data_IF_497029666482
#
_entry.id   IF_497029666482
#
_cell.length_a   1.000
_cell.length_b   1.000
_cell.length_c   1.000
_cell.angle_alpha   90.00
_cell.angle_beta   90.00
_cell.angle_gamma   90.00
#
_symmetry.space_group_name_H-M   'P 1'
#
loop_
_entity.id
_entity.type
_entity.pdbx_description
1 polymer ?
#
# COMPACT_ATOMS: atom_id res chain seq x y z
N UNK A 1 9.94 6.26 -16.80
CA UNK A 1 10.93 5.71 -16.06
C UNK A 1 9.77 5.86 -14.73
N UNK A 2 9.82 4.55 -14.26
CA UNK A 2 9.49 4.05 -13.47
C UNK A 2 9.95 4.59 -11.64
N UNK A 3 9.14 5.13 -11.19
CA UNK A 3 9.68 6.44 -9.90
C UNK A 3 9.89 5.33 -8.66
N UNK A 4 10.87 4.77 -8.49
CA UNK A 4 11.05 3.87 -6.94
C UNK A 4 10.86 4.94 -5.85
N UNK A 5 10.02 4.39 -5.07
CA UNK A 5 9.37 5.40 -3.80
C UNK A 5 9.59 4.86 -2.43
N UNK A 6 10.63 5.29 -1.59
CA UNK A 6 10.70 4.92 -0.14
C UNK A 6 9.52 4.50 0.34
N UNK A 7 9.63 3.26 0.51
CA UNK A 7 8.21 2.76 1.33
C UNK A 7 8.35 2.58 3.14
N UNK A 8 7.74 3.51 3.89
CA UNK A 8 7.53 2.83 5.15
C UNK A 8 6.48 1.79 5.61
N UNK A 9 6.63 1.25 6.91
CA UNK A 9 5.66 0.58 7.44
C UNK A 9 5.69 0.86 8.77
N UNK A 10 4.05 1.07 9.14
CA UNK A 10 3.39 1.53 10.40
C UNK A 10 3.65 -0.54 11.55
N UNK A 11 3.75 0.06 12.36
CA UNK A 11 3.78 -1.39 13.11
C UNK A 11 2.53 -2.10 13.12
N UNK A 12 1.33 -1.40 13.05
CA UNK A 12 0.44 -2.31 12.46
C UNK A 12 0.04 -2.79 11.44
N UNK A 13 0.66 -1.98 10.32
CA UNK A 13 0.79 -2.57 8.88
C UNK A 13 2.04 -3.96 8.93
N UNK A 14 3.01 -3.80 9.45
CA UNK A 14 3.88 -5.25 10.19
C UNK A 14 3.16 -6.90 10.42
N UNK A 15 2.33 -6.40 11.67
CA UNK A 15 1.34 -7.40 12.54
C UNK A 15 0.42 -7.59 11.25
N UNK A 16 0.22 -7.26 10.97
CA UNK A 16 -1.54 -7.54 9.34
C UNK A 16 -0.60 -8.36 8.89
N UNK A 17 1.13 -7.75 8.18
CA UNK A 17 1.53 -9.14 7.19
C UNK A 17 2.43 -9.90 7.65
N UNK A 18 2.53 -10.14 8.96
CA UNK A 18 3.03 -11.23 9.69
C UNK A 18 2.34 -12.31 9.95
N UNK A 19 1.04 -11.93 9.77
CA UNK A 19 0.04 -13.25 9.42
C UNK A 19 -0.38 -13.76 8.23
N UNK A 20 0.23 -12.73 7.05
CA UNK A 20 -0.04 -13.34 5.37
C UNK A 20 0.99 -14.17 5.63
N UNK A 21 0.53 -15.66 4.40
CA UNK A 21 1.83 -16.34 3.88
C UNK A 21 2.06 -15.96 2.20
N UNK A 22 3.04 -16.23 1.76
CA UNK A 22 3.34 -15.85 0.14
C UNK A 22 2.40 -16.78 -0.75
N UNK A 23 1.42 -18.01 -0.23
CA UNK A 23 0.51 -19.10 -1.04
C UNK A 23 -0.32 -17.79 -1.12
N UNK A 24 -0.82 -17.32 -0.35
CA UNK A 24 -2.22 -16.02 -0.39
C UNK A 24 -1.68 -15.22 -1.38
N UNK A 25 -0.96 -14.87 -1.45
CA UNK A 25 0.18 -13.70 -2.99
C UNK A 25 0.84 -14.28 -4.28
N UNK A 26 0.26 -15.43 -4.31
CA UNK A 26 0.94 -16.12 -5.40
C UNK A 26 2.03 -16.96 -5.53
N UNK A 27 2.83 -16.89 -4.79
CA UNK A 27 3.85 -17.18 -4.28
C UNK A 27 5.23 -16.24 -3.67
N UNK A 28 4.66 -14.78 -3.59
CA UNK A 28 5.61 -13.70 -3.64
C UNK A 28 5.37 -13.61 -1.79
N UNK A 29 6.73 -13.16 -1.45
CA UNK A 29 7.05 -12.51 -0.36
C UNK A 29 5.35 -11.30 0.15
N UNK A 30 4.94 -11.49 1.36
CA UNK A 30 3.67 -10.50 1.34
C UNK A 30 4.32 -9.06 1.48
N UNK A 31 5.28 -8.80 2.14
CA UNK A 31 6.39 -7.58 1.88
C UNK A 31 6.62 -6.77 0.73
N UNK A 32 7.26 -7.63 -0.05
CA UNK A 32 7.24 -7.01 -1.76
C UNK A 32 6.21 -6.94 -2.28
N UNK A 33 5.23 -8.05 -1.60
CA UNK A 33 3.91 -7.74 -2.67
C UNK A 33 3.38 -6.22 -2.51
N UNK A 34 3.17 -6.09 -1.42
CA UNK A 34 2.38 -4.30 -1.08
C UNK A 34 3.70 -3.39 -1.86
N UNK A 35 4.61 -3.69 -1.68
CA UNK A 35 5.50 -2.84 -2.07
C UNK A 35 5.80 -2.07 -3.57
N UNK A 36 4.98 -2.97 -4.12
CA UNK A 36 5.39 -3.47 -5.75
C UNK A 36 3.73 -2.58 -5.84
N UNK A 37 3.01 -2.72 -4.99
CA UNK A 37 0.98 -2.21 -5.17
C UNK A 37 1.18 -0.62 -5.00
N UNK A 38 2.01 -0.56 -4.34
CA UNK A 38 2.37 0.68 -3.50
C UNK A 38 2.96 1.55 -4.57
N UNK A 39 4.21 0.89 -5.04
CA UNK A 39 5.04 1.06 -6.31
C UNK A 39 3.80 1.87 -7.74
N UNK A 40 2.99 0.63 -7.60
CA UNK A 40 2.35 0.24 -9.06
C UNK A 40 1.60 1.47 -8.71
N UNK A 41 0.56 1.76 -7.65
CA UNK A 41 -0.34 2.72 -7.58
C UNK A 41 0.27 4.15 -7.54
N UNK A 42 1.57 4.73 -7.47
CA UNK A 42 1.95 5.85 -7.28
C UNK A 42 2.42 6.24 -8.63
N UNK A 43 2.98 5.41 -9.16
CA UNK A 43 3.64 5.19 -10.73
C UNK A 43 2.34 5.69 -11.78
N UNK A 44 1.52 5.45 -11.57
CA UNK A 44 0.23 4.84 -12.21
C UNK A 44 -0.50 6.61 -11.54
N UNK A 45 -0.57 6.98 -10.62
CA UNK A 45 -1.48 8.33 -10.16
C UNK A 45 -0.46 8.86 -9.84
N UNK A 46 0.97 9.27 -10.57
CA UNK A 46 2.20 10.31 -10.29
C UNK A 46 1.49 11.88 -11.00
N UNK A 47 0.49 12.22 -10.38
CA UNK A 47 -0.47 14.11 -10.83
C UNK A 47 -0.49 14.31 -10.28
N UNK A 48 -1.04 15.65 -10.20
CA UNK A 48 -1.57 16.36 -9.15
C UNK A 48 -0.35 16.41 -7.49
N UNK A 49 -1.27 16.06 -6.61
CA UNK A 49 -0.68 16.17 -5.12
C UNK A 49 0.00 15.10 -5.31
N UNK A 50 0.21 14.20 -5.74
CA UNK A 50 0.71 12.75 -5.82
C UNK A 50 2.13 13.23 -6.83
N UNK A 51 1.85 14.02 -7.47
CA UNK A 51 3.60 14.58 -8.40
C UNK A 51 4.74 15.38 -7.55
N UNK A 52 4.95 15.35 -6.47
CA UNK A 52 5.12 16.36 -4.82
C UNK A 52 5.87 15.23 -4.07
N UNK A 53 5.36 14.26 -4.10
CA UNK A 53 5.25 12.70 -2.90
C UNK A 53 6.60 11.99 -3.08
N UNK A 54 6.99 11.91 -2.16
CA UNK A 54 8.86 11.81 -2.26
C UNK A 54 9.09 9.98 -1.20
N UNK A 55 7.47 9.37 -0.45
CA UNK A 55 7.83 8.69 0.33
C UNK A 55 6.21 7.94 0.59
N UNK A 56 6.13 6.55 0.95
CA UNK A 56 4.95 6.04 1.03
C UNK A 56 5.29 5.43 2.21
N UNK A 57 4.06 5.92 3.07
CA UNK A 57 3.96 4.61 4.43
C UNK A 57 2.48 3.92 4.28
N UNK A 58 3.08 2.57 4.71
CA UNK A 58 1.87 1.97 4.87
C UNK A 58 1.50 1.99 5.98
N UNK A 59 0.12 2.07 6.14
CA UNK A 59 -0.38 2.47 7.45
C UNK A 59 -1.03 0.89 7.88
N UNK A 60 -1.58 0.37 6.79
CA UNK A 60 -2.30 -1.45 7.31
C UNK A 60 -2.04 -2.09 6.41
N UNK A 61 -1.24 -3.54 6.63
CA UNK A 61 -1.08 -4.57 5.50
C UNK A 61 -2.93 -4.62 4.49
N UNK A 62 -2.69 -5.26 3.76
CA UNK A 62 -3.88 -6.15 2.70
C UNK A 62 -4.97 -6.31 3.78
N UNK A 63 -6.33 -5.86 3.95
CA UNK A 63 -7.13 -6.19 4.70
C UNK A 63 -8.45 -6.19 3.51
N UNK A 64 -9.92 -6.46 3.98
CA UNK A 64 -10.96 -6.48 3.61
C UNK A 64 -11.52 -4.74 4.40
N UNK A 65 -12.12 -3.72 4.21
CA UNK A 65 -12.91 -3.36 4.88
C UNK A 65 -14.14 -3.51 5.39
N UNK A 66 -14.16 -2.81 6.71
CA UNK A 66 -15.63 -3.23 7.32
C UNK A 66 -16.38 -4.30 7.34
N UNK A 67 -17.20 -4.65 7.50
CA UNK A 67 -18.42 -5.41 7.48
C UNK A 67 -18.44 -6.38 6.51
N UNK A 68 -18.90 -5.67 5.39
CA UNK A 68 -19.31 -6.57 4.27
C UNK A 68 -18.52 -6.82 3.39
N UNK A 69 -17.96 -8.09 3.27
CA UNK A 69 -16.53 -8.16 2.42
C UNK A 69 -16.58 -8.33 0.65
N UNK A 70 -18.41 -8.25 0.80
CA UNK A 70 -18.43 -8.24 -0.85
C UNK A 70 -18.80 -6.51 -1.63
N UNK A 71 -18.29 -5.31 -0.55
CA UNK A 71 -18.21 -4.25 -0.81
C UNK A 71 -16.69 -3.46 -0.85
N UNK A 72 -15.95 -4.18 0.17
CA UNK A 72 -14.66 -3.54 0.75
C UNK A 72 -13.46 -4.70 0.43
N UNK A 73 -12.68 -4.31 -0.93
CA UNK A 73 -12.34 -5.20 -2.04
C UNK A 73 -11.02 -5.20 -0.93
N UNK A 74 -10.33 -6.37 -1.10
CA UNK A 74 -8.92 -6.10 -0.30
C UNK A 74 -7.97 -5.10 -0.89
N UNK A 75 -7.58 -4.72 0.28
CA UNK A 75 -6.77 -3.01 0.32
C UNK A 75 -5.71 -3.11 0.85
N UNK A 76 -4.93 -2.08 0.83
CA UNK A 76 -3.30 -1.82 1.10
C UNK A 76 -3.98 -0.12 1.94
N UNK A 77 -3.75 0.47 3.08
CA UNK A 77 -4.28 2.03 3.50
C UNK A 77 -3.07 2.56 3.29
N UNK A 78 -2.27 3.19 2.41
CA UNK A 78 -0.84 3.90 2.19
C UNK A 78 -0.97 5.46 2.47
N UNK A 79 -0.41 6.55 3.08
CA UNK A 79 -0.30 7.59 3.38
C UNK A 79 0.91 7.84 2.64
N UNK A 80 0.76 8.90 1.53
CA UNK A 80 1.59 9.17 0.43
C UNK A 80 2.20 10.51 0.99
N UNK A 81 3.21 11.11 1.37
CA UNK A 81 4.00 12.13 1.80
C UNK A 81 4.95 12.64 1.12
N UNK A 82 4.95 14.16 1.37
CA UNK A 82 6.39 14.72 0.96
C UNK A 82 7.37 15.32 2.11
N UNK A 83 8.28 14.73 2.34
CA UNK A 83 8.99 14.35 3.69
C UNK A 83 8.09 14.19 4.65
N UNK A 84 7.81 14.66 6.02
CA UNK A 84 7.31 14.38 7.16
C UNK A 84 5.47 15.08 6.65
N UNK A 85 5.48 15.45 6.24
CA UNK A 85 3.68 15.92 5.84
C UNK A 85 3.27 15.02 4.65
N UNK A 86 1.98 14.51 5.71
CA UNK A 86 1.36 13.60 4.24
C UNK A 86 0.07 14.65 4.16
N UNK A 87 0.67 14.08 2.12
CA UNK A 87 -0.29 14.84 1.02
C UNK A 87 -1.58 14.21 0.84
N UNK A 88 -1.84 12.71 1.01
CA UNK A 88 -3.06 12.08 0.95
C UNK A 88 -3.01 10.55 1.39
N UNK A 89 -4.20 10.02 1.66
CA UNK A 89 -3.96 8.34 1.99
C UNK A 89 -5.04 7.69 0.98
N UNK A 90 -4.69 6.73 0.53
CA UNK A 90 -5.28 5.88 -0.93
C UNK A 90 -5.22 4.23 -0.15
N UNK A 91 -5.94 3.68 -0.60
CA UNK A 91 -6.77 2.41 -0.84
C UNK A 91 -6.46 2.04 -1.98
N UNK A 92 -5.27 1.24 -2.05
CA UNK A 92 -4.22 0.36 -2.98
C UNK A 92 -4.90 -0.58 -2.69
N UNK A 93 -5.47 -1.28 -3.30
CA UNK A 93 -6.16 -2.20 -3.99
C UNK A 93 -5.69 -3.41 -4.80
N UNK A 94 -5.66 -4.68 -3.94
CA UNK A 94 -4.32 -5.87 -3.90
C UNK A 94 -4.93 -6.71 -5.29
N UNK A 95 -6.26 -6.98 -5.07
CA UNK A 95 -6.85 -7.42 -5.98
C UNK A 95 -6.82 -9.24 -5.48
N UNK A 96 -6.57 -9.48 -4.61
CA UNK A 96 -5.56 -10.97 -4.02
C UNK A 96 -7.15 -12.27 -3.84
#
# INVERSE_FOLDING_TARGET
MSSIIPVAWAQTALNDISTMTANDFGGVDPKKFHEAKVEEYYNNNKTGSLATVNKARVRRGAHSGGSNPNFEKDHITVSYRNGSKEVTTAHVYTGR
#
